data_IF_459073438195
#
_entry.id   IF_459073438195
#
_cell.length_a   1.000
_cell.length_b   1.000
_cell.length_c   1.000
_cell.angle_alpha   90.00
_cell.angle_beta   90.00
_cell.angle_gamma   90.00
#
_symmetry.space_group_name_H-M   'P 1'
#
loop_
_entity.id
_entity.type
_entity.pdbx_description
1 polymer ?
#
# COMPACT_ATOMS: atom_id res chain seq x y z
N UNK A 1 -46.44 -26.10 38.30
CA UNK A 1 -45.25 -26.70 37.24
C UNK A 1 -44.50 -25.49 36.73
N UNK A 2 -43.58 -25.40 36.90
CA UNK A 2 -42.38 -24.27 36.76
C UNK A 2 -41.71 -25.39 35.61
N UNK A 3 -41.21 -24.63 33.81
CA UNK A 3 -40.19 -25.38 33.17
C UNK A 3 -38.79 -24.80 33.76
N UNK A 4 -37.61 -25.81 33.39
CA UNK A 4 -36.84 -25.18 33.63
C UNK A 4 -36.48 -25.41 32.26
N UNK A 5 -35.80 -23.69 31.91
CA UNK A 5 -35.07 -23.34 30.77
C UNK A 5 -33.48 -24.24 31.21
N UNK A 6 -33.05 -25.28 30.02
CA UNK A 6 -31.68 -25.80 30.51
C UNK A 6 -31.19 -24.74 29.01
N UNK A 7 -29.96 -23.73 29.91
CA UNK A 7 -29.42 -22.89 28.98
C UNK A 7 -27.84 -24.18 28.68
N UNK A 8 -28.02 -24.18 27.51
CA UNK A 8 -26.51 -25.01 27.16
C UNK A 8 -25.46 -23.96 26.47
N UNK A 9 -24.46 -23.48 27.53
CA UNK A 9 -23.31 -22.79 27.10
C UNK A 9 -22.54 -23.57 25.44
N UNK A 10 -23.23 -23.05 24.91
CA UNK A 10 -22.41 -23.41 23.64
C UNK A 10 -21.28 -22.83 23.59
N UNK A 11 -19.88 -23.52 23.70
CA UNK A 11 -18.69 -23.24 24.04
C UNK A 11 -18.72 -23.05 21.99
N UNK A 12 -18.33 -21.51 21.94
CA UNK A 12 -17.78 -20.58 20.91
C UNK A 12 -16.18 -21.13 21.21
N UNK A 13 -16.08 -21.84 20.19
CA UNK A 13 -14.62 -22.28 19.75
C UNK A 13 -14.40 -21.48 18.83
N UNK A 14 -13.60 -20.56 19.22
CA UNK A 14 -12.75 -19.35 18.37
C UNK A 14 -11.38 -20.53 17.93
N UNK A 15 -11.66 -20.87 16.27
CA UNK A 15 -10.70 -21.72 16.46
C UNK A 15 -9.13 -20.50 15.82
N UNK A 16 -8.12 -20.48 16.94
CA UNK A 16 -7.45 -19.63 17.37
C UNK A 16 -6.13 -19.61 16.16
N UNK A 17 -6.81 -20.55 14.97
CA UNK A 17 -5.84 -20.12 13.57
C UNK A 17 -6.37 -19.39 12.40
N UNK A 18 -7.52 -18.02 12.94
CA UNK A 18 -7.37 -17.50 12.30
C UNK A 18 -7.16 -16.27 12.57
N UNK A 19 -5.34 -16.28 12.56
CA UNK A 19 -4.44 -15.71 12.76
C UNK A 19 -4.39 -14.70 11.33
N UNK A 20 -5.32 -13.46 11.59
CA UNK A 20 -4.89 -12.59 10.38
C UNK A 20 -3.35 -12.67 9.87
N UNK A 21 -3.59 -12.41 8.72
CA UNK A 21 -2.01 -12.85 8.01
C UNK A 21 -1.46 -11.62 7.52
N UNK A 22 -0.48 -11.27 8.88
CA UNK A 22 -0.06 -9.83 8.65
C UNK A 22 0.76 -9.66 7.85
N UNK A 23 1.11 -9.34 6.99
CA UNK A 23 2.33 -8.67 6.25
C UNK A 23 3.41 -7.47 6.50
N UNK A 24 4.72 -7.88 6.44
CA UNK A 24 5.25 -7.05 6.87
C UNK A 24 6.67 -6.57 5.16
N UNK A 25 7.09 -5.27 5.58
CA UNK A 25 7.36 -4.41 4.34
C UNK A 25 8.79 -4.63 4.96
N UNK A 26 9.80 -4.51 4.24
CA UNK A 26 11.19 -3.92 4.52
C UNK A 26 11.01 -2.47 3.84
N UNK A 27 11.24 -1.92 5.06
CA UNK A 27 11.42 -0.51 5.26
C UNK A 27 12.78 0.16 4.61
N UNK A 28 13.68 -0.77 4.39
CA UNK A 28 15.05 0.04 3.97
C UNK A 28 14.64 0.17 2.33
N UNK A 29 13.68 -0.05 1.85
CA UNK A 29 13.54 -0.12 0.23
C UNK A 29 12.95 1.78 0.03
N UNK A 30 13.00 2.13 0.76
CA UNK A 30 12.67 3.46 1.59
C UNK A 30 13.23 4.35 1.91
N UNK A 31 14.12 4.47 1.98
CA UNK A 31 15.07 5.03 3.00
C UNK A 31 14.59 5.45 4.50
N UNK A 32 14.49 4.34 5.00
CA UNK A 32 12.81 4.72 6.18
C UNK A 32 11.77 5.19 6.33
N UNK A 33 11.40 5.49 5.08
CA UNK A 33 10.25 6.54 4.92
C UNK A 33 9.02 5.83 5.18
N UNK A 34 8.13 6.53 5.48
CA UNK A 34 6.78 6.07 5.26
C UNK A 34 5.89 5.34 3.99
N UNK A 35 5.21 4.35 4.36
CA UNK A 35 4.18 3.84 3.13
C UNK A 35 3.45 4.62 3.31
N UNK A 36 2.70 6.01 2.26
CA UNK A 36 2.05 6.55 1.98
C UNK A 36 0.47 6.03 1.60
N UNK A 37 0.92 4.82 0.50
CA UNK A 37 -0.33 4.53 -0.04
C UNK A 37 0.34 3.26 -0.87
N UNK A 38 -1.38 2.13 -0.76
CA UNK A 38 -1.11 0.76 -0.90
C UNK A 38 -2.09 0.32 -2.08
N UNK A 39 -1.64 -0.05 -3.04
CA UNK A 39 -2.42 -0.54 -3.95
C UNK A 39 -2.69 -2.09 -4.79
N UNK A 40 -3.68 -2.51 -4.60
CA UNK A 40 -3.76 -4.12 -5.24
C UNK A 40 -4.02 -4.15 -6.49
N UNK A 41 -3.79 -5.19 -7.05
CA UNK A 41 -4.28 -5.94 -8.49
C UNK A 41 -5.55 -6.50 -8.34
N UNK A 42 -6.52 -6.85 -9.26
CA UNK A 42 -8.03 -7.45 -9.32
C UNK A 42 -7.85 -8.59 -8.96
N UNK A 43 -6.99 -9.67 -8.92
CA UNK A 43 -6.72 -10.92 -8.61
C UNK A 43 -5.56 -11.34 -7.55
N UNK A 44 -5.83 -9.93 -6.93
CA UNK A 44 -4.57 -9.92 -5.57
C UNK A 44 -3.24 -10.74 -5.58
N UNK A 45 -2.75 -11.12 -7.10
CA UNK A 45 -1.54 -11.71 -7.58
C UNK A 45 -0.38 -10.44 -7.29
N UNK A 46 -0.89 -9.59 -7.31
CA UNK A 46 0.20 -8.11 -7.52
C UNK A 46 0.02 -7.25 -6.63
N UNK A 47 0.86 -6.58 -5.81
CA UNK A 47 0.81 -5.45 -4.73
C UNK A 47 1.24 -4.23 -5.09
N UNK A 48 1.31 -2.97 -5.02
CA UNK A 48 2.47 -1.80 -5.01
C UNK A 48 2.29 -0.77 -3.75
N UNK A 49 3.32 -0.58 -3.25
CA UNK A 49 3.49 0.31 -2.39
C UNK A 49 4.01 2.01 -2.81
N UNK A 50 3.66 2.69 -1.92
CA UNK A 50 4.38 4.27 -2.34
C UNK A 50 4.47 4.97 -1.13
N UNK A 51 6.09 5.05 -1.00
CA UNK A 51 6.17 6.26 -0.14
C UNK A 51 6.02 8.21 -0.71
N UNK A 52 5.24 8.68 -0.55
CA UNK A 52 5.29 10.18 -1.07
C UNK A 52 6.91 10.95 -0.55
N UNK A 53 7.51 10.75 0.69
CA UNK A 53 8.68 11.12 0.88
C UNK A 53 9.48 10.72 0.09
N UNK A 54 9.84 9.47 -0.18
CA UNK A 54 10.76 8.60 -1.05
C UNK A 54 10.61 8.77 -2.40
N UNK A 55 9.64 9.16 -2.86
CA UNK A 55 8.66 9.13 -4.12
C UNK A 55 9.26 8.18 -4.82
N UNK A 56 8.84 6.68 -4.24
CA UNK A 56 9.41 5.56 -4.39
C UNK A 56 8.40 4.44 -4.68
N UNK A 57 8.15 3.86 -5.64
CA UNK A 57 7.18 2.54 -5.99
C UNK A 57 7.52 0.85 -5.77
N UNK A 58 7.07 0.77 -4.51
CA UNK A 58 7.87 -0.65 -4.77
C UNK A 58 7.03 -1.87 -4.67
N UNK A 59 6.97 -2.34 -6.18
CA UNK A 59 6.24 -3.63 -6.59
C UNK A 59 6.73 -5.27 -5.88
N UNK A 60 5.53 -6.13 -5.32
CA UNK A 60 5.59 -7.23 -4.85
C UNK A 60 4.13 -8.32 -5.64
N UNK A 61 4.75 -9.28 -6.02
CA UNK A 61 4.49 -10.40 -6.08
C UNK A 61 3.33 -10.88 -4.55
N UNK A 62 2.75 -11.24 -4.50
CA UNK A 62 1.80 -11.75 -3.94
C UNK A 62 1.83 -13.51 -4.01
N UNK A 63 2.46 -14.40 -3.38
CA UNK A 63 2.15 -16.06 -3.87
C UNK A 63 1.77 -16.49 -2.43
N UNK A 64 0.78 -17.73 -3.02
CA UNK A 64 0.14 -18.34 -2.15
C UNK A 64 0.91 -19.45 -2.22
N UNK A 65 1.83 -19.49 -0.92
CA UNK A 65 2.28 -20.61 -0.26
C UNK A 65 1.54 -21.26 0.29
N UNK A 66 1.55 -22.69 0.17
CA UNK A 66 0.14 -23.86 1.10
C UNK A 66 -0.38 -23.14 2.31
N UNK A 67 0.55 -22.35 3.04
CA UNK A 67 0.00 -22.14 4.40
C UNK A 67 0.57 -20.73 5.11
N UNK A 68 1.13 -19.65 4.02
CA UNK A 68 1.60 -18.41 4.61
C UNK A 68 1.39 -17.87 3.00
N UNK A 69 0.63 -16.50 2.56
CA UNK A 69 1.33 -15.67 2.01
C UNK A 69 2.42 -14.78 2.16
N UNK A 70 3.30 -15.34 1.26
CA UNK A 70 4.67 -14.56 1.17
C UNK A 70 4.75 -13.29 0.07
N UNK A 71 4.97 -11.80 0.36
CA UNK A 71 5.21 -10.96 -0.67
C UNK A 71 6.39 -11.23 -0.59
N UNK A 72 6.76 -11.50 -2.47
CA UNK A 72 7.91 -11.37 -3.10
C UNK A 72 8.44 -10.14 -3.80
N UNK A 73 9.37 -9.16 -3.41
CA UNK A 73 9.97 -8.42 -4.08
C UNK A 73 10.25 -8.41 -5.70
N UNK A 74 9.64 -7.66 -6.06
CA UNK A 74 9.78 -7.51 -7.71
C UNK A 74 10.77 -6.80 -8.33
N UNK A 75 10.57 -5.51 -7.71
CA UNK A 75 10.76 -4.52 -8.31
C UNK A 75 10.53 -3.04 -7.88
N UNK A 76 11.51 -1.49 -7.70
CA UNK A 76 11.74 -0.18 -7.04
C UNK A 76 11.74 0.57 -8.72
N UNK A 77 10.77 1.78 -7.90
CA UNK A 77 10.81 2.28 -9.44
C UNK A 77 10.71 4.11 -8.75
N UNK A 78 11.65 4.99 -9.10
CA UNK A 78 11.49 6.13 -8.62
C UNK A 78 10.51 7.19 -9.26
N UNK A 79 9.86 8.18 -9.16
CA UNK A 79 8.57 8.90 -9.60
C UNK A 79 9.65 10.35 -9.99
N UNK A 80 10.79 11.02 -9.12
CA UNK A 80 11.45 11.69 -9.32
C UNK A 80 12.34 11.89 -10.41
N UNK A 81 12.53 12.56 -11.67
CA UNK A 81 13.32 12.81 -12.65
C UNK A 81 14.47 13.37 -11.93
N UNK A 82 15.96 12.84 -11.80
CA UNK A 82 17.41 13.25 -11.83
C UNK A 82 17.78 13.94 -12.48
N UNK A 83 16.45 15.21 -13.23
CA UNK A 83 17.47 16.33 -13.47
C UNK A 83 17.52 17.97 -12.56
N UNK A 84 18.68 17.87 -12.14
CA UNK A 84 19.39 18.83 -11.55
C UNK A 84 18.42 19.92 -11.35
N UNK A 85 17.77 20.64 -12.52
CA UNK A 85 17.39 21.83 -12.51
C UNK A 85 16.55 22.53 -12.55
N UNK A 86 15.46 21.51 -11.52
CA UNK A 86 14.11 22.31 -11.12
C UNK A 86 14.05 22.44 -9.62
N UNK A 87 14.24 23.27 -9.11
CA UNK A 87 14.11 23.62 -7.42
C UNK A 87 12.90 23.25 -7.56
N UNK A 88 11.58 22.36 -7.19
CA UNK A 88 10.54 22.81 -6.04
C UNK A 88 9.49 22.46 -7.21
N UNK A 89 9.57 21.61 -8.35
CA UNK A 89 8.56 21.25 -8.54
C UNK A 89 8.11 19.73 -8.08
N UNK A 90 6.98 20.19 -7.13
CA UNK A 90 6.24 19.12 -6.90
C UNK A 90 5.47 18.56 -7.28
N UNK A 91 5.35 17.32 -8.39
CA UNK A 91 4.52 16.33 -8.44
C UNK A 91 4.13 15.76 -7.33
N UNK A 92 2.84 15.47 -6.87
CA UNK A 92 1.81 14.68 -6.18
C UNK A 92 1.48 13.54 -7.08
N UNK A 93 1.46 12.52 -6.77
CA UNK A 93 0.61 11.24 -7.40
C UNK A 93 -0.23 11.54 -6.76
N UNK A 94 -1.81 11.70 -7.35
CA UNK A 94 -2.82 11.81 -6.77
C UNK A 94 -3.40 10.46 -7.11
N UNK A 95 -3.53 9.58 -7.94
CA UNK A 95 -4.17 8.15 -7.68
C UNK A 95 -3.22 7.33 -8.50
N UNK A 96 -3.15 5.89 -8.19
CA UNK A 96 -1.82 5.39 -8.86
C UNK A 96 -2.83 4.03 -8.60
N UNK A 97 -2.84 2.85 -9.48
CA UNK A 97 -3.51 1.28 -9.84
C UNK A 97 -2.59 0.61 -10.54
N UNK A 98 -2.71 -0.72 -10.26
CA UNK A 98 -1.57 -1.72 -10.70
C UNK A 98 -2.31 -2.58 -11.41
N UNK A 99 -2.43 -3.32 -12.35
CA UNK A 99 -2.83 -4.79 -12.96
C UNK A 99 -2.50 -6.11 -12.71
N UNK A 100 -2.88 -7.12 -12.71
CA UNK A 100 -2.58 -8.65 -12.79
C UNK A 100 -0.88 -8.94 -13.13
N UNK A 101 -1.06 -7.91 -14.61
CA UNK A 101 0.29 -7.85 -15.63
C UNK A 101 0.94 -7.24 -15.21
N UNK A 102 1.07 -6.43 -14.12
CA UNK A 102 2.23 -5.44 -13.16
C UNK A 102 1.86 -4.22 -14.25
N UNK A 103 1.08 -4.06 -14.56
CA UNK A 103 1.30 -2.63 -15.31
C UNK A 103 0.49 -1.73 -14.28
N UNK A 104 1.35 -0.24 -14.59
CA UNK A 104 1.20 0.42 -13.26
C UNK A 104 0.59 1.94 -13.91
N UNK A 105 -0.71 2.58 -13.75
CA UNK A 105 -0.93 3.55 -13.88
C UNK A 105 -1.33 4.55 -13.31
N UNK A 106 -0.62 5.83 -13.32
CA UNK A 106 -0.51 6.65 -11.80
C UNK A 106 -0.79 8.21 -12.56
N UNK A 107 -1.97 9.37 -11.89
CA UNK A 107 -1.93 10.33 -12.21
C UNK A 107 -1.01 11.16 -11.29
N UNK A 108 -1.04 11.95 -12.18
CA UNK A 108 0.38 13.14 -11.03
C UNK A 108 -1.10 14.95 -10.84
N UNK A 109 -0.52 15.26 -10.25
CA UNK A 109 -0.73 16.98 -10.11
C UNK A 109 0.59 17.87 -10.12
N UNK A 110 0.52 18.60 -10.85
CA UNK A 110 1.48 19.70 -11.04
C UNK A 110 1.01 20.66 -10.00
N UNK A 111 1.83 21.09 -8.81
CA UNK A 111 1.86 22.15 -8.24
C UNK A 111 2.92 23.10 -8.80
N UNK A 112 1.85 24.08 -9.45
CA UNK A 112 2.54 25.55 -10.03
C UNK A 112 2.52 26.26 -8.78
N UNK A 113 3.40 27.02 -8.23
CA UNK A 113 3.25 28.01 -7.16
C UNK A 113 1.98 29.17 -7.44
N UNK A 114 1.48 29.70 -6.40
CA UNK A 114 0.33 30.20 -6.36
C UNK A 114 1.32 31.85 -5.73
N UNK A 115 1.87 32.89 -6.46
CA UNK A 115 2.37 33.91 -6.18
C UNK A 115 1.30 34.40 -5.20
N UNK A 116 0.76 34.73 -3.87
CA UNK A 116 0.17 35.61 -3.38
C UNK A 116 0.75 37.06 -3.56
N UNK A 117 0.73 37.68 -4.40
CA UNK A 117 0.84 39.14 -4.76
C UNK A 117 -0.01 39.74 -3.61
N UNK A 118 0.37 39.68 -2.66
CA UNK A 118 -0.59 40.79 -1.78
C UNK A 118 -0.31 41.94 -2.04
N UNK A 119 -0.44 42.97 -3.17
CA UNK A 119 -0.30 44.72 -3.51
C UNK A 119 -1.07 45.37 -1.91
N UNK A 120 0.16 45.67 -1.08
CA UNK A 120 -0.45 46.30 0.46
C UNK A 120 0.89 47.87 0.25
#
# INVERSE_FOLDING_TARGET
>A
MSEIIEINDDKIDVDENDVDKIFTFDNERYNGKPITKIEISPNEKYLITYSEEDHSIVGWNVEDILDKVQLKFHQTVKTKKDNEDNVDEKYEIKSLCVSDDKKLAYITRYGGYSENNTIT
#
